data_IF_692990179698
#
_entry.id   IF_692990179698
#
_cell.length_a   1.000
_cell.length_b   1.000
_cell.length_c   1.000
_cell.angle_alpha   90.00
_cell.angle_beta   90.00
_cell.angle_gamma   90.00
#
_symmetry.space_group_name_H-M   'P 1'
#
loop_
_entity.id
_entity.type
_entity.pdbx_description
1 polymer ?
#
# COMPACT_ATOMS: atom_id res chain seq x y z
N UNK A 1 28.21 -9.28 22.78
CA UNK A 1 27.43 -8.88 21.36
C UNK A 1 26.02 -8.96 21.35
N UNK A 2 25.07 -8.64 21.94
CA UNK A 2 23.81 -8.95 21.83
C UNK A 2 23.30 -8.23 20.33
N UNK A 3 22.75 -9.03 19.50
CA UNK A 3 22.67 -8.36 18.39
C UNK A 3 21.12 -8.19 18.56
N UNK A 4 20.51 -6.88 18.85
CA UNK A 4 19.63 -6.31 18.55
C UNK A 4 18.49 -6.95 17.32
N UNK A 5 17.55 -7.80 17.16
CA UNK A 5 16.96 -8.32 16.38
C UNK A 5 16.01 -6.72 15.92
N UNK A 6 16.37 -6.24 15.19
CA UNK A 6 15.54 -4.91 14.76
C UNK A 6 14.47 -5.57 13.99
N UNK A 7 13.25 -5.87 14.77
CA UNK A 7 11.96 -6.04 14.57
C UNK A 7 11.43 -4.93 13.81
N UNK A 8 11.44 -5.47 11.80
CA UNK A 8 10.66 -4.15 11.23
C UNK A 8 9.14 -4.09 11.33
N UNK A 9 9.58 -3.21 12.53
CA UNK A 9 7.84 -2.41 12.64
C UNK A 9 6.99 -1.97 11.14
N UNK A 10 5.91 -2.63 11.40
CA UNK A 10 5.57 -2.18 10.01
C UNK A 10 5.03 -0.63 10.47
N UNK A 11 5.63 0.44 9.26
CA UNK A 11 5.08 1.55 9.59
C UNK A 11 3.55 1.98 9.39
N UNK A 12 2.97 0.82 8.81
CA UNK A 12 1.62 0.84 8.34
C UNK A 12 0.86 -0.24 9.18
N UNK A 13 0.05 0.47 10.10
CA UNK A 13 -0.69 -0.41 11.20
C UNK A 13 -2.46 -0.96 11.26
N UNK A 14 -2.51 0.06 10.50
CA UNK A 14 -4.18 -0.05 10.11
C UNK A 14 -4.53 -0.53 8.62
N UNK A 15 -5.79 -1.62 8.49
CA UNK A 15 -5.36 -2.14 7.41
C UNK A 15 -7.44 -2.09 6.87
N UNK A 16 -7.23 -1.69 5.78
CA UNK A 16 -8.36 -1.48 4.98
C UNK A 16 -9.14 -2.49 4.14
N UNK A 17 -9.93 -3.23 3.80
CA UNK A 17 -10.49 -3.96 3.25
C UNK A 17 -10.86 -3.92 2.46
N UNK A 18 -11.10 -4.13 0.92
CA UNK A 18 -12.13 -3.59 -0.32
C UNK A 18 -12.51 -4.45 -0.50
N UNK A 19 -13.63 -4.43 -1.18
CA UNK A 19 -14.39 -5.68 -1.95
C UNK A 19 -14.27 -5.30 -3.15
N UNK A 20 -13.97 -6.10 -4.36
CA UNK A 20 -14.15 -5.67 -5.70
C UNK A 20 -14.70 -6.78 -6.99
N UNK A 21 -15.44 -6.38 -7.83
CA UNK A 21 -15.58 -7.61 -8.53
C UNK A 21 -14.15 -8.13 -9.24
N UNK A 22 -14.81 -9.39 -9.61
CA UNK A 22 -13.95 -10.33 -10.33
C UNK A 22 -12.70 -9.51 -11.69
N UNK A 23 -13.91 -8.92 -12.29
CA UNK A 23 -13.40 -8.19 -13.15
C UNK A 23 -11.87 -7.08 -12.90
N UNK A 24 -12.55 -6.08 -11.74
CA UNK A 24 -12.12 -5.29 -11.23
C UNK A 24 -10.58 -5.82 -10.39
N UNK A 25 -10.89 -6.86 -9.71
CA UNK A 25 -9.38 -7.44 -8.84
C UNK A 25 -8.85 -7.88 -10.20
N UNK A 26 -9.13 -8.28 -11.67
CA UNK A 26 -7.90 -8.63 -12.49
C UNK A 26 -7.33 -7.59 -12.89
N UNK A 27 -8.43 -6.44 -13.20
CA UNK A 27 -7.55 -5.05 -13.68
C UNK A 27 -6.49 -4.49 -12.75
N UNK A 28 -6.61 -4.69 -11.61
CA UNK A 28 -6.09 -3.72 -10.48
C UNK A 28 -4.21 -4.68 -10.15
N UNK A 29 -4.54 -6.08 -10.50
CA UNK A 29 -3.80 -6.88 -10.68
C UNK A 29 -2.27 -6.58 -11.26
N UNK A 30 -2.97 -7.12 -13.07
CA UNK A 30 -2.49 -6.31 -14.01
C UNK A 30 -2.15 -4.99 -14.04
N UNK A 31 -2.35 -3.85 -13.32
CA UNK A 31 -2.10 -2.59 -13.71
C UNK A 31 -0.94 -2.62 -12.19
N UNK A 32 -1.26 -3.63 -11.22
CA UNK A 32 -0.08 -3.69 -10.44
C UNK A 32 1.48 -4.13 -10.31
N UNK A 33 1.24 -5.30 -11.52
CA UNK A 33 1.93 -5.56 -12.12
C UNK A 33 2.87 -4.95 -12.87
N UNK A 34 2.39 -4.52 -13.80
CA UNK A 34 2.87 -3.23 -14.92
C UNK A 34 3.48 -2.56 -14.24
N UNK A 35 3.46 -1.86 -12.91
CA UNK A 35 4.08 -1.23 -11.79
C UNK A 35 5.14 -1.46 -10.89
N UNK A 36 5.33 -2.93 -11.07
CA UNK A 36 6.41 -3.74 -10.38
C UNK A 36 6.20 -3.60 -8.75
N UNK A 37 4.17 -2.92 -8.98
CA UNK A 37 4.03 -2.63 -7.17
C UNK A 37 3.00 -4.26 -6.99
N UNK A 38 2.92 -4.21 -5.44
CA UNK A 38 1.60 -4.68 -4.76
C UNK A 38 0.55 -3.96 -5.01
N UNK A 39 -0.43 -4.46 -5.49
CA UNK A 39 -2.00 -4.22 -5.17
C UNK A 39 -2.45 -2.43 -4.23
N UNK A 40 -1.91 -3.56 -2.99
CA UNK A 40 -2.21 -2.63 -2.06
C UNK A 40 -1.36 -1.23 -1.98
N UNK A 41 -0.24 -1.26 -2.55
CA UNK A 41 0.77 -0.31 -2.59
C UNK A 41 0.60 0.61 -3.71
N UNK A 42 0.23 0.19 -4.73
CA UNK A 42 -0.56 1.01 -6.08
C UNK A 42 -1.49 1.53 -5.59
N UNK A 43 -2.37 1.10 -4.95
CA UNK A 43 -3.55 1.84 -4.10
C UNK A 43 -3.29 2.89 -3.25
N UNK A 44 -2.39 2.75 -2.55
CA UNK A 44 -2.38 3.65 -1.35
C UNK A 44 -1.11 4.70 -2.24
N UNK A 45 -0.41 4.56 -2.72
CA UNK A 45 0.23 5.49 -3.64
C UNK A 45 -0.66 6.41 -4.63
N UNK A 46 -1.44 5.83 -5.05
CA UNK A 46 -2.63 6.16 -5.95
C UNK A 46 -3.56 7.50 -5.49
N UNK A 47 -4.19 7.09 -4.15
CA UNK A 47 -4.71 7.65 -3.35
C UNK A 47 -3.77 8.70 -2.60
N UNK A 48 -2.63 8.60 -2.48
CA UNK A 48 -1.40 9.81 -1.69
C UNK A 48 -1.51 10.93 -3.06
N UNK A 49 -1.37 10.37 -4.34
CA UNK A 49 -1.18 11.37 -5.32
C UNK A 49 -1.91 12.08 -5.73
N UNK A 50 -3.79 11.40 -5.84
CA UNK A 50 -5.03 12.05 -6.01
C UNK A 50 -5.43 12.85 -4.92
N UNK A 51 -5.27 12.67 -3.83
CA UNK A 51 -5.81 13.28 -2.39
C UNK A 51 -4.71 13.77 -1.53
N UNK A 52 -3.92 15.05 -1.86
CA UNK A 52 -3.08 15.50 -1.25
C UNK A 52 -3.41 15.88 0.54
N UNK A 53 -4.31 15.62 0.80
CA UNK A 53 -4.51 15.54 2.29
C UNK A 53 -4.42 14.54 2.78
N UNK A 54 -4.46 13.90 2.25
CA UNK A 54 -3.82 11.96 2.74
C UNK A 54 -2.31 11.85 2.95
N UNK A 55 -1.49 13.14 2.25
CA UNK A 55 -0.19 12.97 2.59
C UNK A 55 0.24 13.64 4.28
N UNK A 56 0.06 12.80 5.40
CA UNK A 56 0.46 13.01 6.36
C UNK A 56 1.48 14.16 6.40
N UNK A 57 1.87 15.27 6.63
CA UNK A 57 2.91 15.76 7.15
C UNK A 57 3.97 15.06 7.82
N UNK A 58 5.40 14.67 7.73
CA UNK A 58 6.19 14.10 8.36
C UNK A 58 6.26 14.26 9.50
N UNK A 59 5.94 13.52 10.91
CA UNK A 59 6.30 13.29 12.20
C UNK A 59 7.74 13.15 12.37
#
# INVERSE_FOLDING_TARGET
MTTSIVQTKQNHTELTQVRWTKEQLKALKKIAFDQDKKPAVYIRDFILEHHPEMKASPK
#
